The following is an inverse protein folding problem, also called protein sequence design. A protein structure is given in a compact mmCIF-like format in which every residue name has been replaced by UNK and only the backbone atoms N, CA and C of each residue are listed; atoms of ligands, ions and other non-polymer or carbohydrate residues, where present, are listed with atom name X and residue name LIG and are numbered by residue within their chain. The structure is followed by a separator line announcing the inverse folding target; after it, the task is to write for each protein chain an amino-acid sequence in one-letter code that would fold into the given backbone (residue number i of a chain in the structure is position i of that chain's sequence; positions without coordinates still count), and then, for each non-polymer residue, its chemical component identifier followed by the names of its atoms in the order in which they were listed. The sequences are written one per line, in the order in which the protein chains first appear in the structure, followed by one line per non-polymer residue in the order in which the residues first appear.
data_IF_783542226854
#
_entry.id   IF_783542226854
#
_cell.length_a   1.000
_cell.length_b   1.000
_cell.length_c   1.000
_cell.angle_alpha   90.00
_cell.angle_beta   90.00
_cell.angle_gamma   90.00
#
_symmetry.space_group_name_H-M   'P 1'
#
loop_
_entity.id
_entity.type
_entity.pdbx_description
1 polymer ?
#
# COMPACT_ATOMS: atom_id res chain seq x y z
N UNK A 1 -2.49 -7.88 -7.02
CA UNK A 1 -1.64 -7.74 -8.58
C UNK A 1 -0.53 -8.71 -8.56
N UNK A 2 -0.13 -9.27 -8.85
CA UNK A 2 1.07 -9.69 -9.26
C UNK A 2 2.26 -9.20 -10.76
N UNK A 3 3.21 -8.45 -10.44
CA UNK A 3 4.11 -8.28 -11.59
C UNK A 3 5.58 -8.85 -11.72
N UNK A 4 5.59 -9.32 -12.63
CA UNK A 4 7.05 -10.17 -12.70
C UNK A 4 7.40 -10.10 -14.21
N UNK A 5 8.78 -9.98 -14.22
CA UNK A 5 9.24 -10.29 -15.64
C UNK A 5 9.77 -11.60 -16.17
N UNK A 6 9.41 -12.72 -15.07
CA UNK A 6 9.62 -13.99 -15.11
C UNK A 6 8.45 -14.76 -16.14
N UNK A 7 8.61 -15.16 -17.23
CA UNK A 7 7.33 -15.97 -17.48
C UNK A 7 6.73 -17.04 -17.32
N UNK A 8 8.02 -17.62 -16.20
CA UNK A 8 7.26 -18.88 -15.77
C UNK A 8 6.75 -18.71 -14.47
N UNK A 9 7.14 -17.52 -13.94
CA UNK A 9 6.10 -17.31 -12.72
C UNK A 9 4.90 -16.77 -13.08
N UNK A 10 4.77 -15.60 -14.18
CA UNK A 10 3.58 -15.33 -15.13
C UNK A 10 2.77 -16.17 -15.21
N UNK A 11 3.04 -17.65 -15.95
CA UNK A 11 2.27 -19.02 -16.30
C UNK A 11 1.85 -19.66 -15.02
N UNK A 12 2.70 -19.91 -14.11
CA UNK A 12 2.25 -20.56 -12.85
C UNK A 12 0.63 -20.22 -11.81
N UNK A 13 1.61 -18.65 -12.31
CA UNK A 13 0.34 -17.58 -11.31
C UNK A 13 -0.81 -17.24 -12.00
N UNK A 14 -0.81 -17.74 -12.99
CA UNK A 14 -2.05 -17.58 -13.97
C UNK A 14 -3.09 -18.91 -13.87
N UNK A 15 -2.49 -19.40 -13.60
CA UNK A 15 -3.23 -21.35 -13.22
C UNK A 15 -3.27 -20.81 -12.37
N UNK A 16 -2.90 -20.64 -10.85
CA UNK A 16 -2.56 -20.74 -9.50
C UNK A 16 -4.18 -19.47 -9.22
N UNK A 17 -3.87 -18.64 -10.09
CA UNK A 17 -5.41 -17.90 -9.80
C UNK A 17 -6.83 -18.49 -10.47
N UNK A 18 -6.69 -19.37 -11.14
CA UNK A 18 -7.25 -20.19 -12.05
C UNK A 18 -7.98 -21.66 -11.88
N UNK A 19 -8.09 -22.07 -10.38
CA UNK A 19 -8.28 -23.44 -10.10
C UNK A 19 -7.15 -24.10 -10.62
N UNK A 20 -6.00 -24.23 -10.65
CA UNK A 20 -5.01 -24.58 -11.54
C UNK A 20 -5.25 -24.48 -13.16
N UNK A 21 -5.85 -24.79 -14.31
CA UNK A 21 -6.84 -24.66 -15.04
C UNK A 21 -6.37 -23.55 -15.79
N UNK A 22 -5.38 -24.34 -17.41
CA UNK A 22 -5.36 -23.53 -18.55
C UNK A 22 -6.28 -23.54 -18.91
N UNK A 23 -6.77 -21.76 -19.34
CA UNK A 23 -8.11 -21.38 -20.23
C UNK A 23 -7.78 -21.10 -21.29
N UNK A 24 -7.37 -21.32 -22.93
CA UNK A 24 -7.15 -21.07 -23.89
C UNK A 24 -8.25 -20.27 -24.87
N UNK A 25 -8.21 -18.98 -24.99
CA UNK A 25 -9.03 -18.21 -25.77
C UNK A 25 -9.50 -19.59 -27.29
N UNK A 26 -11.03 -19.77 -27.71
CA UNK A 26 -11.32 -20.14 -28.57
C UNK A 26 -11.12 -21.76 -28.57
N UNK A 27 -10.57 -22.61 -27.58
CA UNK A 27 -10.78 -23.98 -27.09
C UNK A 27 -11.54 -23.92 -26.49
N UNK A 28 -12.00 -25.51 -26.47
CA UNK A 28 -12.72 -26.27 -25.43
C UNK A 28 -11.87 -26.21 -24.27
N UNK A 29 -12.75 -25.70 -23.07
CA UNK A 29 -12.38 -26.51 -21.89
C UNK A 29 -12.40 -27.13 -21.70
N UNK A 30 -11.31 -27.83 -20.91
CA UNK A 30 -11.55 -29.33 -20.40
C UNK A 30 -11.40 -29.70 -19.01
N UNK A 31 -12.01 -28.77 -18.42
CA UNK A 31 -11.86 -28.84 -16.56
C UNK A 31 -10.83 -29.83 -16.16
N UNK A 32 -9.87 -29.81 -16.52
CA UNK A 32 -8.55 -30.01 -16.10
C UNK A 32 -7.64 -29.20 -15.15
N UNK A 33 -7.64 -29.26 -14.01
CA UNK A 33 -6.51 -28.72 -13.03
C UNK A 33 -5.23 -29.21 -13.55
N UNK A 34 -4.13 -29.15 -13.82
CA UNK A 34 -2.86 -28.90 -14.22
C UNK A 34 -1.85 -29.00 -12.88
N UNK A 35 -1.95 -28.08 -11.76
CA UNK A 35 -1.46 -27.99 -10.72
C UNK A 35 -2.44 -27.69 -9.63
N UNK A 36 -2.22 -27.42 -8.52
CA UNK A 36 -3.03 -26.78 -7.31
C UNK A 36 -3.58 -25.46 -7.72
N UNK A 37 -4.62 -24.91 -7.75
CA UNK A 37 -4.56 -23.68 -7.78
C UNK A 37 -6.11 -23.11 -7.03
N UNK A 38 -6.78 -21.71 -6.43
CA UNK A 38 -7.49 -21.08 -6.25
C UNK A 38 -8.22 -20.27 -6.94
N UNK A 39 -9.61 -19.74 -6.68
CA UNK A 39 -10.05 -18.59 -7.36
C UNK A 39 -9.59 -17.67 -6.49
N UNK A 40 -8.88 -16.84 -7.72
CA UNK A 40 -8.19 -15.30 -6.90
C UNK A 40 -8.50 -14.51 -8.00
N UNK A 41 -9.42 -14.73 -8.95
CA UNK A 41 -9.50 -14.38 -10.74
C UNK A 41 -10.34 -12.68 -9.35
N UNK A 42 -9.71 -11.86 -9.93
CA UNK A 42 -10.74 -10.31 -10.24
C UNK A 42 -11.79 -9.89 -10.93
N UNK A 43 -12.85 -9.90 -10.14
CA UNK A 43 -13.88 -9.25 -11.10
C UNK A 43 -13.90 -8.42 -12.36
N UNK A 44 -14.58 -7.82 -13.30
CA UNK A 44 -14.75 -6.99 -14.38
C UNK A 44 -15.18 -5.86 -14.15
N UNK A 45 -15.89 -6.16 -12.76
CA UNK A 45 -16.25 -4.84 -11.76
C UNK A 45 -15.04 -4.40 -10.91
N UNK A 46 -14.50 -4.88 -10.60
CA UNK A 46 -13.26 -4.07 -9.51
C UNK A 46 -12.29 -3.67 -10.87
N UNK A 47 -12.14 -4.78 -11.90
CA UNK A 47 -10.92 -4.34 -12.99
C UNK A 47 -11.42 -2.77 -13.48
N UNK A 48 -13.05 -2.67 -14.05
CA UNK A 48 -13.43 -1.50 -14.48
C UNK A 48 -13.16 -0.18 -13.49
N UNK A 49 -13.54 -0.48 -12.05
CA UNK A 49 -13.18 0.64 -11.32
C UNK A 49 -11.72 0.69 -11.13
N UNK A 50 -10.59 -0.53 -11.17
CA UNK A 50 -9.20 -0.25 -10.97
C UNK A 50 -8.89 0.72 -12.12
N UNK A 51 -8.89 0.26 -13.46
CA UNK A 51 -8.43 1.22 -14.58
C UNK A 51 -9.04 2.36 -14.84
N UNK A 52 -10.27 3.22 -13.97
CA UNK A 52 -10.06 4.17 -13.88
C UNK A 52 -9.58 4.80 -12.55
N UNK A 53 -9.49 4.26 -11.59
CA UNK A 53 -8.17 4.39 -10.37
C UNK A 53 -7.09 4.89 -10.68
N UNK A 54 -6.07 4.08 -11.58
CA UNK A 54 -5.23 4.14 -12.36
C UNK A 54 -4.71 5.58 -13.18
N UNK A 55 -5.54 5.84 -13.58
CA UNK A 55 -5.52 6.68 -14.69
C UNK A 55 -5.75 8.32 -13.67
N UNK A 56 -6.26 8.41 -12.60
CA UNK A 56 -6.15 9.42 -11.23
C UNK A 56 -4.65 9.33 -10.58
N UNK A 57 -3.66 8.35 -10.56
CA UNK A 57 -2.81 7.55 -9.58
C UNK A 57 -2.04 8.96 -9.76
N UNK A 58 -1.54 9.77 -10.72
CA UNK A 58 -0.51 10.70 -10.61
C UNK A 58 -0.79 12.04 -9.48
N UNK A 59 -2.48 12.08 -9.98
CA UNK A 59 -3.05 13.61 -9.32
C UNK A 59 -3.05 12.93 -8.30
N UNK A 60 -3.85 11.47 -7.30
CA UNK A 60 -3.52 11.41 -6.11
C UNK A 60 -2.19 11.09 -5.46
N UNK A 61 -1.80 10.87 -6.17
CA UNK A 61 0.02 10.71 -5.88
C UNK A 61 0.63 11.81 -5.17
N UNK A 62 0.44 13.21 -5.87
CA UNK A 62 0.91 14.47 -5.72
C UNK A 62 0.62 14.83 -4.61
N UNK A 63 -0.90 14.93 -4.53
CA UNK A 63 -2.02 15.78 -3.99
C UNK A 63 -1.42 15.05 -2.37
N UNK A 64 -0.99 13.83 -2.17
CA UNK A 64 -0.74 12.90 -0.87
C UNK A 64 0.86 13.97 -0.94
N UNK A 65 2.05 13.57 -2.01
CA UNK A 65 3.21 14.38 -1.55
C UNK A 65 3.26 15.83 -1.00
N UNK A 66 2.44 16.60 -1.69
CA UNK A 66 1.46 18.03 -0.96
C UNK A 66 1.62 17.89 0.19
N UNK A 67 0.64 17.47 0.97
CA UNK A 67 -0.05 17.21 1.96
C UNK A 67 1.32 16.83 2.87
N UNK A 68 2.08 15.61 2.54
CA UNK A 68 3.15 15.11 3.33
C UNK A 68 4.31 16.41 3.53
N UNK A 69 5.10 16.89 2.32
CA UNK A 69 5.73 17.94 2.97
C UNK A 69 5.25 19.16 3.45
N UNK A 70 4.14 19.60 3.33
CA UNK A 70 3.52 20.67 4.08
C UNK A 70 3.69 19.85 5.69
N UNK A 71 3.10 18.78 5.81
CA UNK A 71 3.09 18.27 7.05
C UNK A 71 4.65 18.32 7.89
N UNK A 72 5.86 17.43 7.24
CA UNK A 72 7.09 17.61 7.01
C UNK A 72 7.54 18.82 7.79
N UNK A 73 7.28 20.36 6.98
CA UNK A 73 8.01 21.42 7.11
C UNK A 73 7.50 21.85 8.76
N UNK A 74 5.88 21.56 8.62
CA UNK A 74 5.23 22.21 10.02
C UNK A 74 5.87 21.46 11.32
N UNK A 75 6.29 20.23 11.14
CA UNK A 75 6.42 18.83 12.36
C UNK A 75 8.32 19.07 12.62
N UNK A 76 8.58 19.46 11.75
CA UNK A 76 10.06 19.32 11.90
C UNK A 76 11.01 20.27 12.85
N UNK A 77 10.07 20.71 13.29
CA UNK A 77 10.52 22.01 14.47
C UNK A 77 10.38 21.71 15.79
N UNK A 78 9.10 20.21 15.93
CA UNK A 78 8.89 19.77 16.96
C UNK A 78 9.75 19.30 17.76
N UNK A 79 10.43 19.20 18.69
CA UNK A 79 11.63 18.19 19.87
C UNK A 79 10.60 16.91 19.97
N UNK A 80 11.81 16.00 19.47
CA UNK A 80 11.25 14.48 19.66
C UNK A 80 10.87 14.19 18.28
N UNK A 81 10.57 14.94 17.02
CA UNK A 81 9.72 14.40 16.05
C UNK A 81 10.94 14.22 15.06
N UNK A 82 10.64 12.99 14.45
CA UNK A 82 11.63 12.66 13.45
C UNK A 82 10.54 12.56 11.78
N UNK A 83 10.67 13.62 10.83
CA UNK A 83 9.60 13.37 9.52
C UNK A 83 10.01 11.77 8.78
N UNK A 84 9.40 11.42 7.84
CA UNK A 84 10.10 10.08 7.07
C UNK A 84 11.15 11.13 6.35
N UNK A 85 12.16 10.06 6.02
CA UNK A 85 13.53 10.69 4.77
C UNK A 85 13.37 10.36 3.67
N UNK A 86 13.00 10.75 2.92
CA UNK A 86 13.09 10.86 1.54
C UNK A 86 14.23 10.60 0.45
N UNK A 87 15.01 9.61 -0.14
CA UNK A 87 16.54 9.61 -0.62
C UNK A 87 16.26 10.72 -1.90
N UNK A 88 17.02 10.67 -2.87
CA UNK A 88 17.11 11.99 -3.65
C UNK A 88 16.84 11.75 -4.96
N UNK A 89 16.85 10.27 -5.30
CA UNK A 89 16.40 9.49 -6.45
C UNK A 89 15.00 9.35 -6.46
N UNK A 90 13.91 8.91 -5.28
CA UNK A 90 12.61 8.25 -5.14
C UNK A 90 11.81 9.03 -4.71
N UNK A 91 10.88 9.18 -5.25
CA UNK A 91 9.45 9.47 -5.57
C UNK A 91 8.50 8.38 -4.67
N UNK A 92 8.57 9.17 -3.38
CA UNK A 92 8.10 8.81 -1.59
C UNK A 92 6.35 9.15 -2.20
N UNK A 93 5.47 8.14 -2.18
CA UNK A 93 3.99 8.35 -2.58
C UNK A 93 3.07 8.32 -1.01
N UNK A 94 3.59 8.01 -0.47
CA UNK A 94 3.33 8.38 1.25
C UNK A 94 2.15 7.60 1.18
N UNK A 95 1.68 6.31 1.40
CA UNK A 95 0.42 5.36 1.65
C UNK A 95 0.34 5.36 3.08
N UNK A 96 1.52 5.91 4.08
CA UNK A 96 1.39 6.62 5.25
C UNK A 96 2.15 7.81 5.78
N UNK A 97 2.09 8.86 6.18
CA UNK A 97 2.84 9.72 6.97
C UNK A 97 3.34 9.17 7.90
N UNK A 98 4.38 8.72 8.38
CA UNK A 98 4.67 8.09 9.74
C UNK A 98 6.16 8.72 9.96
N UNK A 99 6.53 9.56 11.53
CA UNK A 99 6.70 10.06 11.70
C UNK A 99 7.92 9.18 13.18
N UNK A 100 9.07 9.29 13.22
CA UNK A 100 8.96 8.82 14.61
C UNK A 100 9.09 9.51 15.91
N UNK A 101 8.87 8.99 16.73
CA UNK A 101 8.69 9.71 17.92
C UNK A 101 9.47 9.88 19.17
N UNK A 102 10.36 10.76 19.61
CA UNK A 102 11.20 9.92 21.18
C UNK A 102 10.68 10.65 22.27
N UNK A 103 9.94 9.75 22.67
CA UNK A 103 9.54 9.75 24.31
C UNK A 103 10.36 10.23 24.84
N UNK A 104 11.72 10.24 25.08
CA UNK A 104 12.72 10.88 26.37
C UNK A 104 12.44 12.00 26.01
N UNK A 105 12.78 13.18 24.77
CA UNK A 105 12.86 14.45 24.54
C UNK A 105 11.07 15.02 24.83
N UNK A 106 9.46 14.13 23.95
CA UNK A 106 9.01 14.78 24.82
C UNK A 106 8.62 14.76 25.83
N UNK A 107 8.81 13.77 26.85
CA UNK A 107 8.16 13.28 27.75
C UNK A 107 7.27 12.61 27.94
N UNK A 108 6.71 12.10 27.30
CA UNK A 108 5.46 10.97 26.92
C UNK A 108 5.56 9.94 26.25
N UNK A 109 4.72 9.06 27.09
CA UNK A 109 4.87 7.90 26.08
C UNK A 109 4.25 7.79 25.35
N UNK A 110 4.53 7.19 24.15
CA UNK A 110 3.95 7.40 22.66
C UNK A 110 2.54 6.92 22.87
N UNK A 111 1.47 5.94 22.93
CA UNK A 111 0.91 5.72 23.12
C UNK A 111 -0.20 6.75 24.35
N UNK A 112 0.30 7.26 24.84
CA UNK A 112 -0.37 8.66 25.50
C UNK A 112 -0.53 9.52 24.48
N UNK A 113 0.25 9.95 23.55
CA UNK A 113 0.35 10.91 22.78
C UNK A 113 -0.63 10.51 21.74
N UNK A 114 -0.39 9.21 21.37
CA UNK A 114 -1.51 8.64 20.18
C UNK A 114 -2.77 9.04 20.83
N UNK A 115 -3.42 8.74 21.75
CA UNK A 115 -4.17 8.58 22.77
C UNK A 115 -4.72 10.15 22.78
N UNK A 116 -4.42 10.94 22.96
CA UNK A 116 -4.45 12.40 22.92
C UNK A 116 -4.67 13.07 21.96
N UNK A 117 -4.32 13.08 20.43
CA UNK A 117 -4.43 13.58 19.52
C UNK A 117 -5.82 12.28 18.69
N UNK A 118 -5.92 11.11 19.24
CA UNK A 118 -7.30 10.96 18.45
C UNK A 118 -8.59 11.76 19.55
N UNK A 119 -7.86 11.67 21.23
CA UNK A 119 -9.08 12.27 21.38
C UNK A 119 -9.25 14.13 21.01
N UNK A 120 -8.43 14.93 20.07
CA UNK A 120 -8.86 15.84 19.73
C UNK A 120 -9.62 15.52 18.54
N UNK A 121 -10.12 14.36 18.13
CA UNK A 121 -10.66 14.00 16.86
C UNK A 121 -9.50 13.53 15.42
N UNK A 122 -8.37 13.79 15.67
CA UNK A 122 -7.32 13.17 14.58
C UNK A 122 -7.25 11.76 14.18
N UNK A 123 -7.63 11.15 13.52
CA UNK A 123 -7.19 9.08 13.32
C UNK A 123 -5.99 9.42 13.38
N UNK A 124 -4.96 8.91 14.46
CA UNK A 124 -3.56 8.62 14.29
C UNK A 124 -3.38 7.16 14.96
N UNK A 125 -2.43 6.22 14.60
CA UNK A 125 -2.08 5.41 14.46
C UNK A 125 -0.19 5.27 15.22
N UNK A 126 -0.19 4.20 16.46
CA UNK A 126 1.29 3.91 16.57
C UNK A 126 2.21 2.86 16.00
N UNK A 127 1.53 2.80 14.77
CA UNK A 127 1.94 1.74 13.80
C UNK A 127 1.80 0.41 13.74
N UNK A 128 2.02 -0.17 12.46
CA UNK A 128 1.90 -1.95 13.17
C UNK A 128 2.86 -2.62 14.17
N UNK A 129 2.15 -3.69 14.81
CA UNK A 129 3.15 -4.25 15.63
C UNK A 129 3.92 -4.99 15.35
N UNK A 130 4.82 -5.18 15.50
CA UNK A 130 5.99 -6.36 15.24
C UNK A 130 5.70 -7.51 14.98
N UNK A 131 6.04 -8.27 13.98
CA UNK A 131 5.41 -9.86 13.47
C UNK A 131 6.33 -10.79 14.82
#
# INVERSE_FOLDING_TARGET
MLITNDEKVAEIARLVRNHGEAVIAEQTRTYRSMILGWNYRLTEVDAAIGIEQFKKMDYFNNERIKLANYLTCQLQDFEGFTPPYVYEENKHVYYVYALKYDELKVGIFRNRFVDAINAEGIPFSAGYIKP
#
